data_IF_175337434405
#
_entry.id   IF_175337434405
#
_cell.length_a   1.000
_cell.length_b   1.000
_cell.length_c   1.000
_cell.angle_alpha   90.00
_cell.angle_beta   90.00
_cell.angle_gamma   90.00
#
_symmetry.space_group_name_H-M   'P 1'
#
loop_
_entity.id
_entity.type
_entity.pdbx_description
1 polymer ?
#
# COMPACT_ATOMS: atom_id res chain seq x y z
N UNK A 1 11.73 -2.72 9.20
CA UNK A 1 10.24 -1.74 10.18
C UNK A 1 10.52 -1.50 11.78
N UNK A 2 10.09 -0.40 11.95
CA UNK A 2 10.49 0.42 13.18
C UNK A 2 9.20 0.65 14.10
N UNK A 3 10.08 -0.42 15.55
CA UNK A 3 8.66 -0.47 16.24
C UNK A 3 8.73 0.32 17.78
N UNK A 4 7.90 -0.06 18.70
CA UNK A 4 7.85 0.46 20.30
C UNK A 4 7.51 -0.55 20.93
N UNK A 5 7.88 -1.30 21.82
CA UNK A 5 7.53 -2.58 22.85
C UNK A 5 7.07 -1.81 24.04
N UNK A 6 6.03 -2.71 24.51
CA UNK A 6 5.72 -2.68 25.35
C UNK A 6 6.81 -3.42 26.39
N UNK A 7 7.13 -3.07 27.70
CA UNK A 7 7.93 -3.70 28.55
C UNK A 7 7.51 -5.12 29.38
N UNK A 8 6.16 -5.46 29.20
CA UNK A 8 5.39 -6.52 29.77
C UNK A 8 6.09 -7.73 29.34
N UNK A 9 6.30 -7.80 28.12
CA UNK A 9 6.55 -9.21 27.47
C UNK A 9 8.29 -8.86 27.15
N UNK A 10 8.94 -10.20 26.82
CA UNK A 10 10.30 -10.55 25.87
C UNK A 10 9.89 -9.64 24.90
N UNK A 11 11.12 -8.72 24.42
CA UNK A 11 11.30 -8.07 23.07
C UNK A 11 11.55 -8.89 21.60
N UNK A 12 12.34 -10.40 22.66
CA UNK A 12 12.10 -11.14 21.07
C UNK A 12 11.16 -11.92 20.62
N UNK A 13 10.26 -12.13 21.43
CA UNK A 13 8.74 -12.58 21.24
C UNK A 13 7.99 -11.49 20.92
N UNK A 14 7.72 -10.47 21.12
CA UNK A 14 7.14 -9.43 20.39
C UNK A 14 7.59 -9.10 19.20
N UNK A 15 9.05 -8.97 19.22
CA UNK A 15 9.38 -9.33 17.40
C UNK A 15 8.96 -10.11 16.66
N UNK A 16 8.63 -11.31 16.97
CA UNK A 16 8.79 -12.52 16.67
C UNK A 16 7.15 -12.72 15.88
N UNK A 17 6.58 -11.94 16.45
CA UNK A 17 5.04 -11.57 16.93
C UNK A 17 4.69 -10.82 15.49
N UNK A 18 5.14 -9.73 15.55
CA UNK A 18 5.20 -8.30 14.65
C UNK A 18 5.82 -9.14 13.15
N UNK A 19 6.93 -9.61 13.26
CA UNK A 19 7.70 -10.27 11.88
C UNK A 19 6.34 -11.10 11.51
N UNK A 20 5.56 -12.05 12.20
CA UNK A 20 5.11 -13.08 11.56
C UNK A 20 3.71 -12.22 11.06
N UNK A 21 3.19 -11.40 11.84
CA UNK A 21 2.26 -10.44 11.11
C UNK A 21 2.35 -9.47 10.02
N UNK A 22 3.66 -9.27 9.74
CA UNK A 22 4.12 -8.38 8.39
C UNK A 22 4.17 -9.52 6.95
N UNK A 23 4.88 -10.56 7.75
CA UNK A 23 4.99 -11.71 6.32
C UNK A 23 3.59 -11.98 5.96
N UNK A 24 2.97 -12.27 6.52
CA UNK A 24 0.99 -12.53 6.50
C UNK A 24 0.42 -11.25 5.76
N UNK A 25 0.46 -10.29 6.36
CA UNK A 25 0.06 -9.50 5.48
C UNK A 25 0.10 -9.15 3.80
N UNK A 26 1.61 -9.36 4.12
CA UNK A 26 2.29 -9.17 2.89
C UNK A 26 2.09 -10.24 1.65
N UNK A 27 2.07 -11.22 2.32
CA UNK A 27 1.36 -12.22 1.38
C UNK A 27 -0.37 -12.52 1.18
N UNK A 28 -1.17 -11.73 2.36
CA UNK A 28 -2.22 -11.71 2.10
C UNK A 28 -2.92 -10.80 1.63
N UNK A 29 -2.55 -9.93 1.99
CA UNK A 29 -2.94 -8.36 1.46
C UNK A 29 -2.58 -7.92 -0.12
N UNK A 30 -0.67 -8.04 -0.41
CA UNK A 30 0.19 -7.14 -1.00
C UNK A 30 0.73 -8.16 -1.83
N UNK A 31 0.29 -9.59 -1.66
CA UNK A 31 0.91 -10.51 -2.89
C UNK A 31 2.50 -11.12 -2.71
N UNK A 32 3.18 -10.13 -1.84
CA UNK A 32 4.79 -10.40 -2.02
C UNK A 32 5.44 -11.40 -1.20
N UNK A 33 6.25 -12.21 -1.55
CA UNK A 33 7.24 -13.29 -1.28
C UNK A 33 8.19 -12.66 -0.10
N UNK A 34 8.24 -12.51 1.02
CA UNK A 34 9.06 -11.63 1.88
C UNK A 34 10.12 -12.86 2.43
N UNK A 35 11.32 -12.68 2.19
CA UNK A 35 12.83 -13.55 2.91
C UNK A 35 13.06 -13.39 3.97
N UNK A 36 12.65 -11.88 4.57
CA UNK A 36 13.57 -11.67 5.83
C UNK A 36 12.48 -10.04 6.26
N UNK A 37 12.46 -9.97 7.37
CA UNK A 37 11.85 -9.10 7.90
C UNK A 37 12.47 -8.27 9.02
N UNK A 38 13.73 -7.35 8.82
CA UNK A 38 14.10 -6.56 9.67
C UNK A 38 13.50 -5.73 10.53
N UNK A 39 13.72 -5.63 11.85
CA UNK A 39 12.86 -4.58 12.94
C UNK A 39 14.11 -3.92 13.68
N UNK A 40 13.58 -3.00 14.30
CA UNK A 40 14.57 -1.94 15.00
C UNK A 40 13.16 -1.40 15.83
N UNK A 41 13.66 -1.71 17.08
CA UNK A 41 13.38 -1.30 18.23
C UNK A 41 13.83 0.37 18.46
N UNK A 42 12.77 1.44 18.86
CA UNK A 42 12.80 2.56 18.51
C UNK A 42 12.78 3.04 20.02
N UNK A 43 11.48 2.50 20.95
CA UNK A 43 11.51 2.88 22.44
C UNK A 43 11.11 1.86 23.02
N UNK A 44 10.71 1.88 24.38
CA UNK A 44 10.08 0.95 25.07
C UNK A 44 8.96 1.76 26.12
N UNK A 45 7.86 1.22 25.76
CA UNK A 45 6.44 1.68 26.88
C UNK A 45 6.73 1.03 28.33
N UNK A 46 7.00 1.76 29.14
CA UNK A 46 6.44 1.66 30.75
C UNK A 46 5.16 1.24 30.90
N UNK A 47 5.06 0.01 31.65
CA UNK A 47 3.55 -0.29 32.20
C UNK A 47 3.07 0.69 32.99
N UNK A 48 2.07 1.05 32.84
CA UNK A 48 1.27 2.03 33.78
C UNK A 48 1.51 3.97 33.33
N UNK A 49 2.07 3.96 32.16
CA UNK A 49 1.40 5.19 31.52
C UNK A 49 -0.10 5.06 31.18
N UNK A 50 -1.16 5.96 31.68
CA UNK A 50 -2.27 5.61 30.98
C UNK A 50 -2.77 5.25 30.01
N UNK A 51 -3.23 4.88 29.25
CA UNK A 51 -3.33 4.02 27.50
C UNK A 51 -3.93 5.85 27.13
N UNK A 52 -2.89 6.74 26.91
CA UNK A 52 -3.42 7.47 26.20
C UNK A 52 -2.88 6.95 24.59
N UNK A 53 -3.87 5.96 24.17
CA UNK A 53 -4.47 6.28 22.68
C UNK A 53 -4.42 7.38 22.52
N UNK A 54 -3.60 8.32 22.60
CA UNK A 54 -4.21 9.13 21.10
C UNK A 54 -4.52 8.20 20.33
N UNK A 55 -5.69 8.10 19.89
CA UNK A 55 -5.91 7.29 19.06
C UNK A 55 -5.20 7.65 17.73
N UNK A 56 -4.24 6.44 17.33
CA UNK A 56 -3.20 6.86 16.38
C UNK A 56 -3.79 7.62 15.44
N UNK A 57 -3.21 8.68 15.04
CA UNK A 57 -4.06 9.85 14.14
C UNK A 57 -4.01 9.11 13.09
N UNK A 58 -5.10 8.80 13.24
CA UNK A 58 -5.13 7.76 11.81
C UNK A 58 -5.02 8.42 10.66
N UNK A 59 -3.98 7.55 10.30
CA UNK A 59 -2.74 8.78 9.29
C UNK A 59 -3.99 8.86 8.38
N UNK A 60 -4.19 10.29 8.32
CA UNK A 60 -5.32 10.91 7.26
C UNK A 60 -4.06 11.61 6.34
N UNK A 61 -3.27 11.02 5.91
CA UNK A 61 -2.24 10.86 4.71
C UNK A 61 -3.57 9.94 3.70
N UNK A 62 -4.73 10.99 3.23
CA UNK A 62 -5.59 10.85 2.91
C UNK A 62 -4.77 11.03 1.16
N UNK A 63 -4.07 10.05 0.87
CA UNK A 63 -3.22 10.25 -0.37
C UNK A 63 -4.18 10.71 -1.43
N UNK A 64 -3.23 12.23 -1.73
CA UNK A 64 -4.49 12.64 -2.90
C UNK A 64 -4.51 11.96 -4.12
N UNK A 65 -6.01 12.06 -4.42
CA UNK A 65 -6.66 11.35 -5.47
C UNK A 65 -6.41 12.32 -6.49
N UNK A 66 -6.17 11.74 -7.49
CA UNK A 66 -6.49 12.54 -9.51
C UNK A 66 -7.38 12.43 -9.81
N UNK A 67 -8.00 13.04 -10.95
CA UNK A 67 -8.93 12.60 -11.97
C UNK A 67 -8.10 11.74 -12.88
N UNK A 68 -9.06 11.17 -13.18
CA UNK A 68 -8.54 10.07 -14.50
C UNK A 68 -8.44 10.44 -16.28
N UNK A 69 -7.85 11.38 -16.68
CA UNK A 69 -7.17 12.68 -17.71
C UNK A 69 -6.84 11.27 -18.68
N UNK A 70 -7.35 11.23 -19.79
CA UNK A 70 -6.87 10.47 -20.98
C UNK A 70 -6.89 8.88 -20.92
N UNK A 71 -6.75 8.35 -22.09
CA UNK A 71 -6.72 6.69 -22.56
C UNK A 71 -6.20 6.04 -21.80
N UNK A 72 -4.95 6.32 -21.05
CA UNK A 72 -4.07 5.79 -19.83
C UNK A 72 -4.59 5.76 -18.81
N UNK A 73 -5.10 6.68 -18.39
CA UNK A 73 -5.64 7.21 -16.86
C UNK A 73 -6.73 6.17 -16.79
N UNK A 74 -7.70 6.24 -17.68
CA UNK A 74 -9.22 6.03 -17.86
C UNK A 74 -9.28 4.27 -17.57
N UNK A 75 -7.87 3.74 -18.30
CA UNK A 75 -7.66 2.34 -18.37
C UNK A 75 -7.10 1.70 -17.22
N UNK A 76 -6.47 2.41 -16.31
CA UNK A 76 -5.95 2.22 -15.54
C UNK A 76 -7.21 2.03 -13.93
N UNK A 77 -8.07 3.10 -14.05
CA UNK A 77 -9.14 3.51 -13.57
C UNK A 77 -10.26 2.66 -13.32
N UNK A 78 -10.58 1.88 -15.02
CA UNK A 78 -11.29 0.70 -15.24
C UNK A 78 -10.72 -0.79 -14.94
N UNK A 79 -9.38 -0.89 -14.26
CA UNK A 79 -9.13 -2.22 -13.75
C UNK A 79 -10.00 -2.54 -12.40
N UNK A 80 -10.39 -3.57 -12.20
CA UNK A 80 -11.31 -4.06 -11.31
C UNK A 80 -10.06 -4.37 -9.91
N UNK A 81 -10.69 -3.64 -8.58
CA UNK A 81 -10.34 -3.59 -7.75
C UNK A 81 -9.01 -2.13 -7.36
N UNK A 82 -9.07 -1.12 -8.42
CA UNK A 82 -8.32 0.00 -8.32
C UNK A 82 -10.06 0.90 -7.52
N UNK A 83 -9.53 1.58 -6.34
CA UNK A 83 -10.17 2.30 -5.72
C UNK A 83 -10.17 4.14 -6.75
N UNK A 84 -8.70 4.54 -6.60
CA UNK A 84 -8.66 5.35 -7.39
C UNK A 84 -7.47 5.86 -7.94
N UNK A 85 -7.02 6.76 -8.77
CA UNK A 85 -6.10 7.36 -9.00
C UNK A 85 -5.03 8.21 -7.99
N UNK A 86 -3.98 8.13 -7.72
CA UNK A 86 -3.47 8.79 -6.72
C UNK A 86 -2.30 9.92 -7.25
N UNK A 87 -1.58 10.82 -6.36
CA UNK A 87 -0.65 12.04 -7.18
C UNK A 87 0.31 11.63 -6.05
N UNK A 88 0.94 11.00 -5.34
CA UNK A 88 1.85 11.08 -4.17
C UNK A 88 3.41 11.78 -4.75
N UNK A 89 3.64 11.09 -6.14
CA UNK A 89 4.94 11.96 -6.75
C UNK A 89 4.69 12.31 -7.91
N UNK A 90 4.09 13.50 -8.03
CA UNK A 90 3.36 13.64 -9.27
C UNK A 90 1.89 13.60 -10.00
N UNK A 91 1.90 14.07 -11.29
CA UNK A 91 0.60 13.52 -11.89
C UNK A 91 0.10 12.13 -12.00
N UNK A 92 -1.04 11.73 -11.70
CA UNK A 92 -0.83 10.13 -11.57
C UNK A 92 -1.05 9.24 -13.05
N UNK A 93 -0.53 9.66 -13.90
CA UNK A 93 0.13 9.23 -14.95
C UNK A 93 1.88 10.36 -14.98
N UNK A 94 2.72 9.79 -15.57
CA UNK A 94 3.49 9.95 -15.58
C UNK A 94 4.26 9.77 -16.93
N UNK A 95 4.43 10.38 -18.16
CA UNK A 95 4.74 9.48 -19.33
C UNK A 95 6.41 10.16 -19.60
N UNK A 96 7.48 9.32 -19.28
CA UNK A 96 8.26 9.68 -19.45
C UNK A 96 9.38 9.28 -20.82
N UNK A 97 10.46 9.64 -21.69
CA UNK A 97 10.94 9.05 -22.72
C UNK A 97 10.84 7.73 -22.74
N UNK A 98 11.34 6.79 -21.46
CA UNK A 98 11.72 5.84 -21.60
C UNK A 98 10.35 4.61 -20.32
N UNK A 99 9.57 5.21 -20.18
CA UNK A 99 8.50 4.52 -19.04
C UNK A 99 7.42 5.43 -18.89
N UNK A 100 6.33 4.84 -18.29
CA UNK A 100 4.81 5.13 -17.77
C UNK A 100 4.50 4.78 -16.78
N UNK A 101 4.92 5.64 -15.59
CA UNK A 101 4.38 5.39 -14.25
C UNK A 101 3.25 5.72 -14.13
N UNK A 102 2.20 4.64 -13.41
CA UNK A 102 0.96 5.16 -12.77
C UNK A 102 0.53 4.69 -11.43
N UNK A 103 0.45 5.89 -10.96
CA UNK A 103 0.09 5.39 -9.09
C UNK A 103 -1.17 5.02 -8.68
N UNK A 104 -1.88 4.39 -8.25
CA UNK A 104 -3.27 3.86 -7.97
C UNK A 104 -3.15 3.28 -6.29
N UNK A 105 -4.41 3.60 -6.28
CA UNK A 105 -5.35 3.12 -4.92
C UNK A 105 -5.78 1.66 -4.86
N UNK A 106 -5.74 0.70 -3.86
CA UNK A 106 -6.42 -0.84 -4.31
C UNK A 106 -6.78 -1.10 -3.06
N UNK A 107 -8.32 -1.57 -3.75
CA UNK A 107 -9.01 -1.93 -2.34
C UNK A 107 -8.30 -3.35 -1.90
N UNK A 108 -8.13 -3.65 -0.66
CA UNK A 108 -7.85 -4.82 0.40
C UNK A 108 -8.10 -5.86 0.23
N UNK A 109 -9.04 -6.13 -0.45
CA UNK A 109 -10.22 -7.23 -0.57
C UNK A 109 -9.47 -8.04 -1.80
N UNK A 110 -8.47 -7.77 -2.50
CA UNK A 110 -7.68 -8.40 -3.34
C UNK A 110 -6.19 -7.94 -3.32
N UNK A 111 -5.59 -8.96 -3.84
CA UNK A 111 -3.70 -8.57 -3.76
C UNK A 111 -3.00 -7.38 -4.73
N UNK A 112 -2.71 -6.88 -3.76
CA UNK A 112 -2.13 -5.44 -4.46
C UNK A 112 -1.66 -5.91 -5.85
N UNK A 113 -0.54 -6.95 -6.09
CA UNK A 113 0.26 -7.36 -6.82
C UNK A 113 -0.48 -7.59 -7.97
N UNK A 114 -1.38 -8.08 -7.69
CA UNK A 114 -2.41 -8.73 -9.15
C UNK A 114 -3.37 -7.47 -9.71
N UNK A 115 -3.79 -6.61 -9.06
CA UNK A 115 -4.40 -5.56 -9.01
C UNK A 115 -3.50 -5.09 -10.29
N UNK A 116 -2.21 -4.52 -9.71
CA UNK A 116 -1.09 -3.62 -10.02
C UNK A 116 -0.60 -4.12 -11.46
N UNK A 117 -0.12 -5.53 -11.72
CA UNK A 117 -0.13 -6.67 -13.18
C UNK A 117 -0.79 -6.03 -14.25
N UNK A 118 -2.79 -5.79 -13.46
CA UNK A 118 -3.93 -6.32 -14.29
C UNK A 118 -3.93 -4.78 -14.81
N UNK A 119 -3.62 -3.36 -13.98
CA UNK A 119 -3.36 -1.99 -14.24
C UNK A 119 -2.54 -1.79 -15.40
N UNK A 120 -1.26 -2.67 -15.34
CA UNK A 120 -0.03 -2.27 -16.07
C UNK A 120 -0.13 -3.13 -17.69
N UNK A 121 -1.05 -4.40 -17.48
CA UNK A 121 -1.32 -4.51 -18.82
C UNK A 121 -2.70 -4.28 -19.52
N UNK A 122 -3.49 -3.36 -18.83
CA UNK A 122 -4.70 -2.40 -19.04
C UNK A 122 -3.79 -1.22 -19.96
N UNK A 123 -3.12 -0.73 -19.46
CA UNK A 123 -2.44 0.25 -19.66
C UNK A 123 -1.02 0.34 -20.61
N UNK A 124 -0.59 -1.18 -20.58
CA UNK A 124 0.36 -1.29 -21.79
C UNK A 124 -0.40 -1.25 -23.20
N UNK A 125 -1.97 -1.72 -23.20
CA UNK A 125 -2.50 -1.98 -24.04
C UNK A 125 -3.42 -0.84 -24.80
N UNK A 126 -3.46 0.12 -23.62
CA UNK A 126 -4.10 1.07 -24.16
C UNK A 126 -2.64 2.58 -24.61
N UNK A 127 -1.43 2.27 -24.03
CA UNK A 127 -0.22 3.15 -24.67
C UNK A 127 -0.03 2.69 -25.89
N UNK A 128 0.33 4.24 -26.63
CA UNK A 128 0.80 3.76 -28.13
C UNK A 128 1.93 3.54 -28.32
N UNK A 129 2.80 3.57 -27.19
CA UNK A 129 4.43 3.69 -27.62
C UNK A 129 4.99 2.71 -27.16
N UNK A 130 3.75 2.01 -26.61
CA UNK A 130 4.83 0.51 -26.08
C UNK A 130 6.01 0.41 -25.40
N UNK A 131 6.17 1.83 -24.70
CA UNK A 131 6.86 1.80 -23.26
C UNK A 131 6.76 1.05 -22.54
N UNK A 132 7.85 0.53 -21.78
CA UNK A 132 7.44 -0.15 -20.24
C UNK A 132 6.88 0.57 -19.26
N UNK A 133 5.74 -0.20 -18.27
CA UNK A 133 4.74 0.39 -17.65
C UNK A 133 5.15 -0.24 -16.27
N UNK A 134 5.42 0.84 -14.90
CA UNK A 134 5.16 0.94 -13.73
C UNK A 134 3.88 1.19 -12.85
N UNK A 135 3.94 0.47 -12.17
CA UNK A 135 2.64 0.48 -11.34
C UNK A 135 3.18 0.83 -10.38
N UNK A 136 2.87 1.93 -9.40
CA UNK A 136 2.36 2.48 -7.88
C UNK A 136 2.09 2.59 -7.22
N UNK A 137 1.85 1.38 -6.47
CA UNK A 137 0.44 1.25 -5.14
C UNK A 137 0.67 1.79 -4.12
N UNK A 138 -0.24 3.16 -4.02
CA UNK A 138 0.48 4.24 -2.90
C UNK A 138 -0.80 3.95 -1.51
N UNK A 139 -1.74 3.41 -1.90
CA UNK A 139 -2.68 2.52 -0.92
C UNK A 139 -3.04 1.69 -1.28
N UNK A 140 -3.51 0.89 0.19
CA UNK A 140 -4.25 -0.46 0.28
C UNK A 140 -5.39 -0.40 0.75
N UNK A 141 -6.44 0.13 0.71
CA UNK A 141 -7.76 0.89 1.41
C UNK A 141 -8.50 -0.31 2.27
N UNK A 142 -8.82 -0.15 3.36
CA UNK A 142 -9.20 -1.67 3.50
C UNK A 142 -10.47 -1.90 3.15
N UNK A 143 -10.89 -2.73 2.87
CA UNK A 143 -12.51 -3.16 2.78
C UNK A 143 -13.34 -2.31 4.08
N UNK A 144 -14.47 -1.44 2.95
CA UNK A 144 -15.13 -0.69 4.81
C UNK A 144 -15.49 -2.06 5.25
N UNK A 145 -15.22 -1.71 6.81
CA UNK A 145 -15.72 -2.79 7.85
C UNK A 145 -17.76 -2.63 7.69
N UNK A 146 -18.31 -4.06 6.59
CA UNK A 146 -19.58 -4.20 6.93
C UNK A 146 -19.78 -4.42 8.22
N UNK A 147 -20.67 -3.32 8.94
CA UNK A 147 -21.14 -3.80 10.26
C UNK A 147 -22.37 -2.94 9.74
N UNK A 148 -23.43 -4.27 10.13
CA UNK A 148 -24.41 -5.06 10.47
C UNK A 148 -25.83 -2.86 10.95
#
# INVERSE_FOLDING_TARGET
AEFRAAGDRPLPDAAADLRAALVTAAATRLGLEVAEVDLRVTALIEDGAADQVTEPDAPSSSVPVAEAEGPVAEAAAAVPGVVSLTRVMGPAVHTAEDHIRVEVATAGDRRALDVARSVRTAVSAAAADGLPVSVLVTDVVAAPDGTP
#
